data_IF_649264409005
#
_entry.id   IF_649264409005
#
_cell.length_a   1.000
_cell.length_b   1.000
_cell.length_c   1.000
_cell.angle_alpha   90.00
_cell.angle_beta   90.00
_cell.angle_gamma   90.00
#
_symmetry.space_group_name_H-M   'P 1'
#
loop_
_entity.id
_entity.type
_entity.pdbx_description
1 polymer ?
#
# COMPACT_ATOMS: atom_id res chain seq x y z
N UNK A 1 -0.34 1.31 30.65
CA UNK A 1 0.18 2.11 29.20
C UNK A 1 1.38 1.85 28.34
N UNK A 2 1.88 0.97 28.13
CA UNK A 2 2.75 0.37 27.62
C UNK A 2 1.90 -0.93 26.60
N UNK A 3 1.25 -1.76 27.30
CA UNK A 3 0.51 -2.98 26.59
C UNK A 3 -0.35 -2.57 25.87
N UNK A 4 -1.78 -1.16 25.64
CA UNK A 4 -2.41 -0.85 24.82
C UNK A 4 -1.70 -0.27 24.13
N UNK A 5 -0.42 0.06 23.50
CA UNK A 5 0.36 -0.09 22.49
C UNK A 5 0.72 -0.74 21.88
N UNK A 6 1.41 -2.09 22.40
CA UNK A 6 1.56 -2.97 21.67
C UNK A 6 0.37 -3.93 21.36
N UNK A 7 -0.68 -3.99 21.89
CA UNK A 7 -1.85 -4.58 21.40
C UNK A 7 -2.44 -4.15 20.07
N UNK A 8 -1.87 -2.51 20.00
CA UNK A 8 -2.35 -1.61 18.53
C UNK A 8 -1.45 -2.11 17.58
N UNK A 9 -0.32 -2.06 17.69
CA UNK A 9 0.83 -2.53 16.65
C UNK A 9 0.85 -3.89 16.48
N UNK A 10 -0.26 -4.79 17.13
CA UNK A 10 0.13 -6.46 16.64
C UNK A 10 -1.49 -6.51 16.33
N UNK A 11 -2.51 -5.39 16.71
CA UNK A 11 -3.54 -5.69 15.58
C UNK A 11 -3.50 -4.98 14.36
N UNK A 12 -2.66 -4.15 13.89
CA UNK A 12 -2.12 -3.55 13.11
C UNK A 12 -1.90 -4.60 12.01
N UNK A 13 -0.34 -5.27 12.87
CA UNK A 13 0.45 -6.38 11.83
C UNK A 13 -0.92 -7.61 11.16
N UNK A 14 -1.39 -7.99 12.52
CA UNK A 14 -2.18 -9.06 12.23
C UNK A 14 -3.01 -8.64 11.05
N UNK A 15 -3.78 -7.28 11.11
CA UNK A 15 -4.67 -6.93 10.46
C UNK A 15 -4.12 -7.11 8.81
N UNK A 16 -2.96 -6.05 8.52
CA UNK A 16 -2.20 -6.28 7.31
C UNK A 16 -1.83 -7.89 7.05
N UNK A 17 -1.71 -8.82 7.45
CA UNK A 17 -1.27 -10.03 7.38
C UNK A 17 -2.78 -10.94 7.12
N UNK A 18 -3.53 -10.67 7.69
CA UNK A 18 -4.90 -10.94 7.31
C UNK A 18 -5.28 -10.35 5.93
N UNK A 19 -5.00 -9.22 5.49
CA UNK A 19 -5.18 -8.54 4.27
C UNK A 19 -4.85 -9.14 3.05
N UNK A 20 -3.15 -9.54 3.38
CA UNK A 20 -1.93 -9.91 2.45
C UNK A 20 -2.82 -11.79 2.02
N UNK A 21 -3.06 -12.49 3.52
CA UNK A 21 -3.96 -13.41 2.98
C UNK A 21 -4.85 -13.58 2.11
N UNK A 22 -6.15 -12.81 2.60
CA UNK A 22 -7.20 -12.72 1.64
C UNK A 22 -6.95 -12.16 0.39
N UNK A 23 -6.04 -11.33 -0.20
CA UNK A 23 -5.89 -10.47 -1.15
C UNK A 23 -5.82 -11.34 -2.64
N UNK A 24 -5.35 -12.45 -2.51
CA UNK A 24 -5.77 -14.02 -3.03
C UNK A 24 -7.28 -13.52 -4.05
N UNK A 25 -8.05 -13.43 -2.88
CA UNK A 25 -9.45 -13.47 -3.48
C UNK A 25 -10.65 -12.46 -3.64
N UNK A 26 -9.76 -11.15 -3.73
CA UNK A 26 -9.94 -9.77 -4.18
C UNK A 26 -10.75 -9.43 -5.13
N UNK A 27 -12.00 -9.11 -5.79
CA UNK A 27 -12.58 -8.82 -6.84
C UNK A 27 -13.56 -7.87 -6.57
N UNK A 28 -13.38 -6.91 -7.50
CA UNK A 28 -14.03 -5.70 -7.58
C UNK A 28 -13.92 -5.13 -6.49
N UNK A 29 -12.68 -4.81 -6.03
CA UNK A 29 -12.24 -3.68 -5.05
C UNK A 29 -12.98 -2.16 -5.27
N UNK A 30 -13.42 -1.65 -4.42
CA UNK A 30 -14.56 -0.12 -4.15
C UNK A 30 -12.94 1.24 -5.32
N UNK A 31 -13.34 1.83 -5.71
CA UNK A 31 -12.39 2.64 -5.83
C UNK A 31 -11.91 3.60 -4.36
N UNK A 32 -13.33 3.35 -3.33
CA UNK A 32 -12.34 4.01 -2.03
C UNK A 32 -11.62 3.10 -1.34
N UNK A 33 -11.07 1.80 -1.68
CA UNK A 33 -10.76 0.57 -0.49
C UNK A 33 -9.51 0.90 -1.88
N UNK A 34 -9.24 0.78 -3.02
CA UNK A 34 -8.29 1.06 -3.58
C UNK A 34 -7.30 2.59 -2.80
N UNK A 35 -7.92 3.81 -3.08
CA UNK A 35 -7.27 4.80 -2.43
C UNK A 35 -7.07 4.66 -1.15
N UNK A 36 -7.91 4.02 -0.08
CA UNK A 36 -7.32 3.78 1.02
C UNK A 36 -6.07 2.99 1.29
N UNK A 37 -6.12 2.02 0.82
CA UNK A 37 -4.93 1.22 0.29
C UNK A 37 -3.61 1.84 -0.25
N UNK A 38 -3.52 2.85 -0.89
CA UNK A 38 -2.30 3.61 -1.68
C UNK A 38 -2.13 4.51 -0.44
N UNK A 39 -3.15 5.43 -0.33
CA UNK A 39 -2.97 6.40 1.03
C UNK A 39 -2.24 6.03 2.11
N UNK A 40 -2.37 4.84 2.53
CA UNK A 40 -2.17 3.76 3.62
C UNK A 40 -0.13 4.02 3.15
N UNK A 41 -0.35 3.26 1.84
CA UNK A 41 1.40 3.28 0.98
C UNK A 41 2.04 4.37 1.44
N UNK A 42 1.70 5.53 0.56
CA UNK A 42 2.40 6.72 0.74
C UNK A 42 2.16 7.25 2.28
N UNK A 43 1.87 7.35 3.24
CA UNK A 43 2.13 7.73 4.46
C UNK A 43 3.08 6.78 5.04
N UNK A 44 3.27 5.56 4.88
CA UNK A 44 4.57 4.37 4.91
C UNK A 44 5.74 4.63 4.44
N UNK A 45 5.99 4.78 3.13
CA UNK A 45 6.76 5.29 1.95
C UNK A 45 7.11 6.58 2.53
N UNK A 46 6.56 7.64 2.65
CA UNK A 46 6.76 9.07 3.19
C UNK A 46 7.73 9.22 4.79
N UNK A 47 7.56 7.92 5.58
CA UNK A 47 7.72 8.11 6.67
C UNK A 47 9.14 6.95 6.85
N UNK A 48 9.36 6.36 5.70
CA UNK A 48 11.03 5.68 5.43
C UNK A 48 12.10 6.87 4.84
N UNK A 49 11.58 7.65 4.35
CA UNK A 49 12.17 8.87 3.14
C UNK A 49 12.23 9.66 3.98
N UNK A 50 11.59 10.65 5.04
CA UNK A 50 11.80 11.54 6.62
C UNK A 50 12.69 10.76 7.05
N UNK A 51 13.23 9.52 7.67
CA UNK A 51 13.96 8.83 8.32
C UNK A 51 15.69 8.53 7.27
N UNK A 52 15.25 8.34 6.12
CA UNK A 52 16.73 8.44 5.47
C UNK A 52 17.09 9.63 5.61
N UNK A 53 16.40 10.91 5.02
CA UNK A 53 16.51 12.26 4.53
C UNK A 53 17.52 12.72 6.35
N UNK A 54 16.86 12.23 7.63
CA UNK A 54 17.14 12.60 9.12
C UNK A 54 18.66 12.11 9.06
N UNK A 55 18.94 10.33 8.59
CA UNK A 55 20.03 9.89 8.51
C UNK A 55 21.50 10.67 7.76
N UNK A 56 21.16 10.84 6.58
CA UNK A 56 21.67 11.89 5.60
C UNK A 56 22.42 12.94 6.29
N UNK A 57 21.28 13.82 6.97
CA UNK A 57 21.63 15.02 7.45
C UNK A 57 22.33 14.97 8.71
N UNK A 58 22.18 13.72 9.79
CA UNK A 58 23.17 13.69 10.46
C UNK A 58 24.94 12.98 10.28
N UNK A 59 24.86 12.41 8.85
CA UNK A 59 25.95 11.63 8.33
C UNK A 59 26.71 13.28 8.10
N UNK A 60 25.82 14.23 7.26
CA UNK A 60 26.72 15.14 6.89
C UNK A 60 27.20 16.14 7.46
N UNK A 61 26.45 16.33 8.60
CA UNK A 61 26.88 17.38 9.75
C UNK A 61 27.88 17.15 10.73
N UNK A 62 28.65 15.68 10.43
CA UNK A 62 30.13 14.81 11.27
C UNK A 62 29.54 14.87 12.69
N UNK A 63 28.18 14.98 13.04
CA UNK A 63 27.74 14.18 14.35
C UNK A 63 27.47 12.94 14.81
N UNK A 64 29.38 12.29 14.65
CA UNK A 64 29.32 11.15 15.68
C UNK A 64 29.34 11.67 17.15
N UNK A 65 28.26 11.46 17.45
CA UNK A 65 28.27 11.91 18.65
C UNK A 65 28.84 10.23 19.52
N UNK A 66 30.44 10.87 20.25
CA UNK A 66 30.45 10.15 21.47
C UNK A 66 29.47 11.20 22.71
N UNK A 67 28.85 10.70 23.47
CA UNK A 67 27.97 10.73 24.70
C UNK A 67 26.60 11.05 24.41
N UNK A 68 25.83 10.30 24.97
CA UNK A 68 24.31 10.41 25.79
C UNK A 68 23.71 10.26 24.49
N UNK A 69 23.64 8.10 24.56
CA UNK A 69 22.21 7.99 24.21
C UNK A 69 21.24 8.01 25.03
N UNK A 70 20.58 9.07 24.72
CA UNK A 70 18.61 9.16 25.39
C UNK A 70 18.10 7.63 25.12
N UNK A 71 18.22 6.88 25.82
CA UNK A 71 18.11 5.72 25.99
C UNK A 71 16.85 4.65 25.75
N UNK A 72 15.80 5.76 25.12
CA UNK A 72 14.35 5.52 24.72
C UNK A 72 14.16 6.29 23.37
N UNK A 73 14.95 7.12 23.01
CA UNK A 73 14.60 7.57 21.74
C UNK A 73 14.63 7.20 20.30
N UNK A 74 15.83 6.58 20.69
CA UNK A 74 16.75 6.02 19.37
C UNK A 74 15.03 4.22 19.24
N UNK A 75 15.49 3.87 19.95
CA UNK A 75 14.63 2.05 20.01
C UNK A 75 13.10 2.86 19.59
N UNK A 76 12.43 3.52 19.94
CA UNK A 76 11.12 4.43 19.47
C UNK A 76 11.42 4.53 18.05
N UNK A 77 11.89 5.12 17.78
CA UNK A 77 12.30 5.53 16.15
C UNK A 77 12.43 4.50 15.25
N UNK A 78 13.32 3.40 15.87
CA UNK A 78 13.47 2.58 15.13
C UNK A 78 12.16 1.38 14.99
N UNK A 79 11.56 1.05 15.87
CA UNK A 79 10.46 0.37 15.88
C UNK A 79 9.29 0.97 15.14
N UNK A 80 9.37 1.93 15.01
CA UNK A 80 7.99 3.19 14.10
C UNK A 80 8.65 2.69 12.74
N UNK A 81 9.94 2.98 12.57
CA UNK A 81 10.41 2.77 11.00
C UNK A 81 10.34 1.19 10.53
N UNK A 82 11.15 0.61 11.53
CA UNK A 82 10.66 -0.78 11.35
C UNK A 82 8.81 -1.43 11.04
N UNK A 83 8.11 -0.64 12.07
CA UNK A 83 6.56 -0.97 11.41
C UNK A 83 6.23 -0.37 10.08
N UNK A 84 6.49 0.65 9.82
CA UNK A 84 6.45 1.48 8.67
C UNK A 84 6.27 0.54 7.24
N UNK A 85 8.13 -0.15 7.66
CA UNK A 85 8.12 -0.81 6.34
C UNK A 85 7.95 -2.10 6.27
N UNK A 86 7.66 -3.01 7.51
CA UNK A 86 6.67 -4.10 7.49
C UNK A 86 5.42 -3.71 6.65
N UNK A 87 4.34 -2.56 7.11
CA UNK A 87 3.66 -2.03 6.43
C UNK A 87 3.27 -2.04 5.18
N UNK A 88 4.70 -1.27 4.65
CA UNK A 88 5.06 -1.36 3.17
C UNK A 88 5.21 -2.70 2.38
N UNK A 89 5.22 -3.59 3.20
CA UNK A 89 5.89 -5.07 2.41
C UNK A 89 4.43 -5.52 2.66
N UNK A 90 3.40 -5.38 3.79
CA UNK A 90 2.34 -6.60 3.53
C UNK A 90 1.57 -5.78 2.57
N UNK A 91 1.72 -4.66 2.21
CA UNK A 91 0.62 -3.45 0.81
C UNK A 91 1.51 -3.76 -0.12
N UNK A 92 2.42 -3.87 -0.81
CA UNK A 92 3.30 -4.47 -2.15
C UNK A 92 2.79 -5.99 -2.37
N UNK A 93 2.80 -6.58 -0.71
CA UNK A 93 2.43 -8.33 -1.30
C UNK A 93 1.01 -8.24 -1.66
N UNK A 94 -0.34 -7.53 -0.88
CA UNK A 94 -1.36 -7.51 -1.23
C UNK A 94 -1.51 -7.25 -2.38
N UNK A 95 -0.95 -5.83 -2.82
CA UNK A 95 -1.09 -5.78 -4.39
C UNK A 95 -0.52 -6.86 -6.00
N UNK A 96 0.60 -7.10 -5.10
CA UNK A 96 1.23 -8.39 -5.54
C UNK A 96 0.40 -9.56 -6.31
N UNK A 97 -0.42 -10.18 -5.37
CA UNK A 97 -1.48 -11.49 -5.04
C UNK A 97 -2.69 -10.49 -5.60
N UNK A 98 -3.33 -9.36 -5.71
CA UNK A 98 -4.21 -8.86 -7.01
C UNK A 98 -4.28 -9.05 -7.99
N UNK A 99 -2.89 -7.94 -8.60
CA UNK A 99 -1.97 -8.13 -9.94
C UNK A 99 -1.41 -9.31 -10.33
N UNK A 100 -1.06 -10.26 -9.70
CA UNK A 100 -0.55 -11.79 -10.48
C UNK A 100 -1.72 -12.90 -10.87
N UNK A 101 -2.96 -12.84 -10.43
CA UNK A 101 -3.67 -13.31 -10.41
C UNK A 101 -5.09 -12.66 -10.82
N UNK A 102 -5.73 -11.38 -10.41
CA UNK A 102 -7.06 -11.23 -10.49
C UNK A 102 -6.78 -9.50 -11.06
N UNK A 103 -5.78 -9.32 -12.21
CA UNK A 103 -6.24 -7.83 -12.46
C UNK A 103 -7.63 -7.69 -13.43
N UNK A 104 -7.97 -8.65 -14.52
CA UNK A 104 -9.71 -8.75 -15.03
C UNK A 104 -10.42 -7.91 -14.07
N UNK A 105 -10.28 -8.78 -12.82
CA UNK A 105 -11.32 -8.57 -11.83
C UNK A 105 -11.30 -7.10 -10.96
N UNK A 106 -10.17 -6.43 -10.99
CA UNK A 106 -9.79 -5.38 -10.39
C UNK A 106 -9.56 -4.00 -11.09
N UNK A 107 -10.29 -3.80 -11.74
CA UNK A 107 -10.15 -2.21 -12.52
C UNK A 107 -10.14 -1.51 -11.92
N UNK A 108 -10.78 -0.93 -10.74
CA UNK A 108 -10.59 0.08 -10.03
C UNK A 108 -9.36 0.41 -9.20
N UNK A 109 -8.68 -0.84 -9.19
CA UNK A 109 -7.11 -0.91 -8.25
C UNK A 109 -6.02 -0.53 -9.70
N UNK A 110 -5.94 -1.30 -10.63
CA UNK A 110 -5.46 -0.81 -11.45
C UNK A 110 -5.41 0.93 -11.90
N UNK A 111 -7.02 1.19 -11.86
CA UNK A 111 -7.04 2.86 -12.22
C UNK A 111 -6.17 3.54 -11.05
N UNK A 112 -6.44 3.14 -10.01
CA UNK A 112 -6.02 4.33 -8.65
C UNK A 112 -4.39 4.72 -8.92
N UNK A 113 -3.75 2.62 -8.96
CA UNK A 113 -2.32 2.48 -8.97
C UNK A 113 -1.38 3.75 -10.09
N UNK A 114 -2.59 3.61 -11.29
CA UNK A 114 -1.63 4.23 -12.68
C UNK A 114 -1.84 5.88 -11.99
N UNK A 115 -2.99 6.31 -11.70
CA UNK A 115 -3.25 7.78 -11.56
C UNK A 115 -2.22 8.36 -10.52
N UNK A 116 -2.12 7.63 -9.51
CA UNK A 116 -1.07 7.70 -8.69
C UNK A 116 0.55 7.13 -8.60
N UNK A 117 0.84 7.00 -10.01
CA UNK A 117 1.95 6.34 -10.51
C UNK A 117 2.86 6.50 -9.58
N UNK A 118 3.45 7.91 -9.47
CA UNK A 118 4.73 8.53 -8.47
C UNK A 118 4.70 8.22 -7.37
N UNK A 119 4.01 7.86 -6.76
CA UNK A 119 3.86 7.03 -5.41
C UNK A 119 4.72 5.54 -5.48
N UNK A 120 4.90 5.10 -7.03
CA UNK A 120 5.66 3.55 -7.17
C UNK A 120 7.21 3.99 -7.97
N UNK A 121 7.10 5.32 -8.19
CA UNK A 121 8.71 5.74 -8.27
C UNK A 121 9.87 5.38 -7.74
N UNK A 122 10.71 5.72 -7.62
CA UNK A 122 12.09 5.37 -7.12
C UNK A 122 11.72 4.95 -4.97
N UNK A 123 11.90 3.89 -4.96
CA UNK A 123 12.15 3.57 -3.35
C UNK A 123 13.73 4.42 -2.85
N UNK A 124 13.19 4.98 -1.52
CA UNK A 124 14.39 5.28 -1.20
C UNK A 124 15.32 3.85 -0.60
N UNK A 125 16.78 3.85 -0.62
CA UNK A 125 17.52 2.63 -0.36
C UNK A 125 17.24 1.96 1.09
N UNK A 126 16.93 1.07 0.82
CA UNK A 126 15.93 0.09 2.04
C UNK A 126 17.22 -0.35 2.91
N UNK A 127 17.13 0.37 4.43
CA UNK A 127 18.23 0.52 5.43
C UNK A 127 18.45 -0.98 5.69
N UNK A 128 19.30 -1.49 6.12
CA UNK A 128 19.77 -2.90 6.22
C UNK A 128 18.94 -4.20 5.81
N UNK A 129 19.68 -5.42 6.12
CA UNK A 129 18.82 -6.50 5.29
C UNK A 129 18.46 -7.26 6.30
N UNK A 130 17.93 -6.06 7.75
CA UNK A 130 16.75 -6.83 8.68
C UNK A 130 15.48 -5.99 8.17
N UNK A 131 14.97 -5.38 7.48
CA UNK A 131 14.21 -4.65 7.22
C UNK A 131 13.19 -5.57 6.00
N UNK A 132 11.70 -5.76 6.58
CA UNK A 132 11.44 -6.71 5.48
C UNK A 132 11.03 -7.04 4.11
N UNK A 133 11.29 -5.43 3.42
CA UNK A 133 10.56 -4.97 2.15
C UNK A 133 11.22 -6.10 1.11
N UNK A 134 10.42 -6.69 0.44
CA UNK A 134 11.01 -7.46 -0.89
C UNK A 134 11.26 -6.75 -2.00
N UNK A 135 12.60 -6.21 -2.64
CA UNK A 135 12.86 -5.72 -3.49
C UNK A 135 11.93 -5.77 -4.66
N UNK A 136 11.89 -7.27 -4.80
CA UNK A 136 11.59 -8.00 -6.20
C UNK A 136 9.13 -7.35 -5.93
N UNK A 137 8.90 -7.94 -4.86
CA UNK A 137 7.16 -7.18 -4.98
C UNK A 137 7.55 -5.47 -5.55
N UNK A 138 8.37 -5.08 -5.05
CA UNK A 138 8.04 -3.71 -5.37
C UNK A 138 8.49 -3.32 -7.33
N UNK A 139 9.48 -4.05 -7.47
CA UNK A 139 9.84 -4.19 -9.11
C UNK A 139 8.27 -4.89 -9.97
N UNK A 140 7.94 -6.11 -9.20
CA UNK A 140 6.63 -6.10 -10.16
C UNK A 140 5.44 -5.50 -10.26
N UNK A 141 5.14 -4.75 -8.94
CA UNK A 141 4.20 -3.55 -9.00
C UNK A 141 4.75 -2.76 -10.00
N UNK A 142 5.87 -1.66 -10.03
CA UNK A 142 6.27 -0.88 -11.24
C UNK A 142 6.44 -1.61 -12.11
N UNK A 143 6.42 -2.80 -12.77
CA UNK A 143 6.48 -3.60 -14.06
C UNK A 143 4.83 -3.16 -14.95
N UNK A 144 3.71 -3.79 -13.73
CA UNK A 144 2.87 -3.56 -13.72
C UNK A 144 2.11 -2.12 -14.15
N UNK A 145 2.56 -0.97 -12.80
CA UNK A 145 2.46 0.80 -13.11
C UNK A 145 2.95 0.63 -14.87
N UNK A 146 4.20 0.92 -14.45
CA UNK A 146 4.51 1.67 -16.10
C UNK A 146 4.10 0.27 -17.45
N UNK A 147 3.29 -0.41 -17.55
CA UNK A 147 2.69 -1.00 -18.40
C UNK A 147 1.19 -0.48 -18.47
N UNK A 148 0.66 -0.42 -17.68
CA UNK A 148 -0.75 0.02 -17.71
C UNK A 148 -0.48 1.58 -17.85
N UNK A 149 0.43 2.53 -17.18
CA UNK A 149 0.83 3.73 -17.45
C UNK A 149 0.94 4.46 -18.99
N UNK A 150 2.03 3.27 -19.75
CA UNK A 150 1.94 3.19 -21.63
C UNK A 150 0.53 2.90 -22.16
N UNK A 151 -0.60 2.42 -21.72
CA UNK A 151 -1.30 1.76 -22.23
C UNK A 151 -2.60 3.01 -22.39
N UNK A 152 -2.34 3.83 -20.91
CA UNK A 152 -3.29 5.17 -20.37
C UNK A 152 -2.78 6.32 -20.65
N UNK A 153 -1.44 6.32 -21.18
CA UNK A 153 -0.84 7.34 -21.56
C UNK A 153 -1.74 8.08 -23.32
N UNK A 154 -2.47 7.17 -23.86
CA UNK A 154 -3.12 7.59 -24.71
C UNK A 154 -4.17 8.29 -24.51
N UNK A 155 -4.61 8.67 -23.15
CA UNK A 155 -5.64 9.04 -22.68
C UNK A 155 -5.36 10.71 -22.91
N UNK A 156 -6.69 11.33 -23.36
CA UNK A 156 -6.75 13.02 -23.22
C UNK A 156 -7.18 13.51 -22.73
N UNK A 157 -7.40 14.77 -22.03
CA UNK A 157 -7.98 15.20 -20.35
C UNK A 157 -9.46 14.84 -20.59
N UNK A 158 -9.77 14.58 -21.75
CA UNK A 158 -11.40 14.94 -21.84
C UNK A 158 -12.33 13.47 -21.83
N UNK A 159 -11.25 12.24 -21.58
CA UNK A 159 -11.71 11.27 -22.11
C UNK A 159 -12.82 10.68 -21.07
N UNK A 160 -13.92 9.79 -20.87
CA UNK A 160 -14.97 9.67 -19.62
C UNK A 160 -14.35 8.85 -19.17
N UNK A 161 -14.57 8.63 -17.88
CA UNK A 161 -14.49 7.04 -17.20
C UNK A 161 -14.46 5.76 -17.45
N UNK A 162 -15.52 6.02 -18.76
CA UNK A 162 -16.15 4.28 -19.54
C UNK A 162 -15.15 4.07 -20.30
N UNK A 163 -14.94 5.14 -21.10
CA UNK A 163 -13.40 5.28 -21.69
C UNK A 163 -11.99 4.27 -21.69
N UNK A 164 -11.67 5.25 -20.03
CA UNK A 164 -10.73 4.36 -19.48
C UNK A 164 -10.55 2.81 -18.96
N UNK A 165 -12.06 2.96 -18.63
CA UNK A 165 -12.16 1.51 -17.89
C UNK A 165 -12.12 0.08 -19.21
N UNK A 166 -12.79 0.70 -20.54
CA UNK A 166 -12.41 -0.42 -20.97
C UNK A 166 -11.11 -0.78 -21.83
N UNK A 167 -10.17 0.39 -21.76
CA UNK A 167 -8.86 0.50 -22.45
C UNK A 167 -8.22 -0.51 -20.90
N UNK A 168 -8.53 -0.45 -19.77
CA UNK A 168 -7.62 -1.35 -19.01
C UNK A 168 -8.25 -2.41 -19.00
N UNK A 169 -9.61 -2.58 -19.32
CA UNK A 169 -10.02 -4.45 -19.60
C UNK A 169 -9.05 -4.86 -21.25
N UNK A 170 -8.93 -3.76 -21.76
CA UNK A 170 -8.27 -4.47 -22.78
C UNK A 170 -6.68 -4.54 -22.70
N UNK A 171 -6.15 -3.56 -22.27
CA UNK A 171 -5.05 -3.57 -21.68
C UNK A 171 -4.65 -5.29 -20.95
N UNK A 172 -5.50 -5.29 -20.08
CA UNK A 172 -5.40 -6.58 -19.27
C UNK A 172 -5.38 -8.02 -19.52
N UNK A 173 -6.38 -7.56 -20.75
CA UNK A 173 -6.21 -9.32 -21.56
C UNK A 173 -5.09 -9.58 -22.31
N UNK A 174 -4.26 -8.57 -22.64
CA UNK A 174 -2.65 -8.60 -23.23
C UNK A 174 -1.47 -9.04 -22.03
N UNK A 175 -2.00 -8.04 -20.98
CA UNK A 175 -1.07 -8.63 -20.08
C UNK A 175 -0.30 -9.80 -19.53
N UNK A 176 0.54 -10.57 -19.46
CA UNK A 176 0.96 -11.76 -19.13
C UNK A 176 1.44 -11.81 -17.49
N UNK A 177 1.28 -12.14 -16.98
CA UNK A 177 1.91 -12.42 -15.16
C UNK A 177 3.10 -12.94 -15.42
N UNK A 178 3.25 -14.00 -16.64
CA UNK A 178 4.99 -14.26 -16.65
C UNK A 178 6.31 -13.66 -16.80
N UNK A 179 5.58 -12.45 -16.97
CA UNK A 179 7.26 -11.57 -16.89
C UNK A 179 7.11 -10.71 -15.35
N UNK A 180 6.33 -11.34 -14.31
CA UNK A 180 6.77 -10.85 -13.31
C UNK A 180 7.65 -11.96 -12.75
N UNK A 181 8.77 -11.29 -11.42
CA UNK A 181 9.59 -11.90 -10.86
C UNK A 181 8.80 -13.15 -10.09
N UNK A 182 9.55 -14.32 -9.87
CA UNK A 182 8.85 -14.63 -8.15
C UNK A 182 8.85 -14.69 -7.14
N UNK A 183 8.16 -14.62 -6.35
CA UNK A 183 7.77 -14.09 -5.18
C UNK A 183 7.45 -14.95 -4.09
N UNK A 184 7.95 -15.38 -3.06
CA UNK A 184 7.79 -16.19 -2.15
C UNK A 184 6.24 -16.06 -1.69
N UNK A 185 5.27 -16.58 -1.94
CA UNK A 185 3.93 -17.20 -1.51
C UNK A 185 3.86 -16.33 0.19
N UNK A 186 3.31 -15.06 0.57
CA UNK A 186 3.22 -14.92 2.00
C UNK A 186 1.77 -15.42 2.40
N UNK A 187 1.81 -16.44 3.37
CA UNK A 187 1.49 -16.91 4.26
C UNK A 187 1.16 -16.51 5.58
N UNK A 188 0.56 -15.08 6.57
CA UNK A 188 0.99 -14.49 7.43
C UNK A 188 0.15 -16.12 7.95
N UNK A 189 1.15 -16.28 8.78
CA UNK A 189 0.57 -17.40 9.88
C UNK A 189 0.66 -16.41 11.25
N UNK A 190 -0.55 -16.95 11.83
CA UNK A 190 -0.96 -16.31 13.26
C UNK A 190 -0.49 -16.93 14.20
N UNK A 191 0.43 -16.33 15.00
CA UNK A 191 0.92 -16.62 16.21
C UNK A 191 -0.48 -17.50 17.33
N UNK A 192 -0.14 -18.50 17.69
CA UNK A 192 -1.18 -19.38 18.80
C UNK A 192 -0.72 -18.44 19.72
N UNK A 193 -2.19 -17.67 20.26
CA UNK A 193 -2.17 -17.29 21.56
C UNK A 193 -2.80 -17.95 22.54
N UNK A 194 -3.38 -17.64 23.69
CA UNK A 194 -4.36 -17.81 24.57
C UNK A 194 -5.84 -17.95 24.10
N UNK A 195 -5.67 -16.56 23.51
CA UNK A 195 -7.54 -16.23 23.27
C UNK A 195 -7.35 -15.77 21.76
N UNK A 196 -7.16 -16.72 20.91
CA UNK A 196 -7.26 -16.32 19.69
C UNK A 196 -8.41 -15.43 18.75
N UNK A 197 -9.79 -15.86 19.65
CA UNK A 197 -11.07 -15.28 18.88
C UNK A 197 -11.60 -14.18 19.34
N UNK A 198 -10.71 -13.13 19.89
CA UNK A 198 -11.33 -12.00 20.33
C UNK A 198 -10.25 -10.56 19.44
N UNK A 199 -9.11 -11.44 18.80
CA UNK A 199 -8.11 -10.91 18.43
C UNK A 199 -8.10 -10.52 16.72
N UNK A 200 -8.86 -11.60 16.56
CA UNK A 200 -8.90 -12.53 14.94
C UNK A 200 -10.23 -11.79 14.49
N UNK A 201 -11.55 -11.71 14.57
CA UNK A 201 -12.51 -10.53 14.35
C UNK A 201 -12.14 -9.07 14.80
N UNK A 202 -11.47 -8.72 15.72
CA UNK A 202 -11.03 -6.92 15.83
C UNK A 202 -9.95 -7.01 14.73
N UNK A 203 -8.75 -8.42 14.08
CA UNK A 203 -8.02 -7.98 12.88
C UNK A 203 -8.88 -8.10 11.56
N UNK A 204 -9.79 -8.67 11.41
CA UNK A 204 -11.11 -9.11 10.25
C UNK A 204 -11.21 -7.58 9.87
N UNK A 205 -11.73 -7.51 10.83
CA UNK A 205 -13.09 -6.03 11.19
C UNK A 205 -11.82 -4.93 10.85
N UNK A 206 -10.82 -4.92 11.43
CA UNK A 206 -9.76 -3.53 11.25
C UNK A 206 -9.69 -3.96 9.35
N UNK A 207 -9.32 -4.78 9.15
CA UNK A 207 -9.03 -5.17 7.67
C UNK A 207 -10.62 -5.02 6.77
N UNK A 208 -11.32 -5.68 7.29
CA UNK A 208 -12.45 -4.60 6.47
C UNK A 208 -13.02 -3.15 6.62
N UNK A 209 -12.61 -2.73 7.18
CA UNK A 209 -12.92 -1.46 7.47
C UNK A 209 -11.68 -0.58 6.99
N UNK A 210 -10.42 -0.95 6.72
CA UNK A 210 -9.50 -0.30 5.95
C UNK A 210 -9.91 -0.85 4.01
N UNK A 211 -11.10 -1.33 3.93
CA UNK A 211 -11.65 -1.76 2.52
C UNK A 211 -12.72 -1.04 2.63
N UNK A 212 -13.60 -1.19 3.49
CA UNK A 212 -14.75 -0.28 3.42
C UNK A 212 -15.27 0.95 4.15
N UNK A 213 -14.25 1.81 4.62
CA UNK A 213 -14.74 3.04 5.08
C UNK A 213 -14.88 4.49 4.04
N UNK A 214 -15.72 4.20 3.40
CA UNK A 214 -17.45 4.65 3.20
C UNK A 214 -18.35 3.68 2.29
N UNK A 215 -19.05 2.99 2.29
CA UNK A 215 -19.80 2.40 1.55
C UNK A 215 -21.64 2.97 2.18
N UNK A 216 -21.33 3.43 3.77
CA UNK A 216 -22.18 4.15 4.26
C UNK A 216 -21.93 5.27 5.13
N UNK A 217 -22.14 6.68 3.64
CA UNK A 217 -23.11 7.33 4.28
C UNK A 217 -23.49 8.26 2.97
N UNK A 218 -24.89 8.07 3.12
CA UNK A 218 -25.87 8.80 2.58
C UNK A 218 -25.59 9.36 1.19
N UNK A 219 -26.47 8.16 -0.36
CA UNK A 219 -27.56 9.28 -0.50
C UNK A 219 -27.03 10.77 -1.39
N UNK A 220 -26.18 10.84 -2.17
CA UNK A 220 -26.39 12.38 -3.33
C UNK A 220 -26.25 12.07 -4.71
N UNK A 221 -27.57 11.43 -5.00
CA UNK A 221 -28.50 11.77 -6.41
C UNK A 221 -28.45 12.98 -6.58
N UNK A 222 -27.49 14.03 -6.29
CA UNK A 222 -27.46 15.08 -6.71
C UNK A 222 -26.44 16.40 -6.27
N UNK A 223 -25.17 15.76 -7.14
CA UNK A 223 -23.44 16.86 -6.96
C UNK A 223 -22.89 15.81 -8.04
N UNK A 224 -23.16 15.60 -9.24
CA UNK A 224 -22.54 14.80 -10.40
C UNK A 224 -22.24 16.33 -11.30
N UNK A 225 -22.78 17.38 -11.04
CA UNK A 225 -22.67 18.61 -12.10
C UNK A 225 -21.76 19.65 -11.23
N UNK A 226 -21.00 19.21 -9.94
CA UNK A 226 -20.11 20.21 -9.55
C UNK A 226 -19.27 19.75 -9.02
N UNK A 227 -18.25 18.34 -9.83
CA UNK A 227 -17.00 18.02 -9.69
C UNK A 227 -16.45 17.64 -11.09
N UNK A 228 -17.33 19.09 -12.04
CA UNK A 228 -16.39 19.55 -13.39
C UNK A 228 -15.88 20.77 -13.94
N UNK A 229 -15.42 21.20 -12.15
CA UNK A 229 -14.44 22.63 -11.99
C UNK A 229 -13.48 22.66 -11.36
N UNK A 230 -12.74 21.27 -10.82
CA UNK A 230 -11.25 21.35 -10.27
C UNK A 230 -10.58 20.54 -10.74
N UNK A 231 -10.38 20.57 -12.33
CA UNK A 231 -9.20 19.74 -12.63
C UNK A 231 -8.63 21.06 -13.37
N UNK A 232 -8.74 22.15 -13.49
CA UNK A 232 -8.30 23.60 -13.47
C UNK A 232 -6.77 24.45 -12.20
N UNK A 233 -5.77 23.59 -12.40
CA UNK A 233 -4.51 23.93 -11.52
C UNK A 233 -3.82 22.52 -10.84
N UNK A 234 -3.15 21.48 -11.40
CA UNK A 234 -2.19 21.73 -10.83
C UNK A 234 -1.15 20.56 -12.10
#
# INVERSE_FOLDING_TARGET
RSTKKMTDLFLHRSALGTLVNLSRNFKDISLTSCRCLLNLLGAAKRKLERWNEQKEKKQKKGEEKKGEEKKGGGEKEEREIYAAATTLDYLFQTLNSCLSRSIPENPHLIYSIVVQKDLFGSFPPLPSSHLPLSPSTIENVQLIVNYFSAHLHSCDDRESPSSVFQKIDLASRSWSASVLLEVDEYDYIYDEREEPDDYFISSVCHALILLDRRGRTQSFAGSLETAGSSVVAL
#
